data_IF_832580789924
#
_entry.id   IF_832580789924
#
_cell.length_a   1.000
_cell.length_b   1.000
_cell.length_c   1.000
_cell.angle_alpha   90.00
_cell.angle_beta   90.00
_cell.angle_gamma   90.00
#
_symmetry.space_group_name_H-M   'P 1'
#
loop_
_entity.id
_entity.type
_entity.pdbx_description
1 polymer ?
#
# COMPACT_ATOMS: atom_id res chain seq x y z
N UNK A 1 -14.73 -22.70 -13.53
CA UNK A 1 -14.27 -22.68 -12.02
C UNK A 1 -12.88 -22.96 -12.16
N UNK A 2 -12.00 -21.57 -12.37
CA UNK A 2 -10.59 -21.79 -12.11
C UNK A 2 -9.99 -22.67 -10.72
N UNK A 3 -8.83 -23.49 -11.15
CA UNK A 3 -8.43 -24.52 -10.24
C UNK A 3 -7.70 -23.32 -9.01
N UNK A 4 -7.39 -23.26 -8.34
CA UNK A 4 -6.96 -22.41 -7.26
C UNK A 4 -5.26 -23.02 -6.96
N UNK A 5 -4.65 -22.13 -8.25
CA UNK A 5 -3.10 -22.70 -8.07
C UNK A 5 -2.22 -21.98 -7.10
N UNK A 6 -1.03 -22.22 -6.41
CA UNK A 6 0.14 -21.42 -6.02
C UNK A 6 0.02 -20.25 -5.93
N UNK A 7 0.46 -20.30 -7.30
CA UNK A 7 0.12 -19.00 -8.49
C UNK A 7 -1.13 -17.50 -7.59
N UNK A 8 -2.05 -18.19 -7.17
CA UNK A 8 -3.35 -17.35 -6.79
C UNK A 8 -2.68 -17.11 -5.53
N UNK A 9 -2.57 -18.25 -4.88
CA UNK A 9 -2.22 -17.69 -3.13
C UNK A 9 -1.19 -17.10 -3.51
N UNK A 10 -0.15 -17.11 -3.69
CA UNK A 10 0.89 -16.23 -3.62
C UNK A 10 0.95 -14.48 -3.79
N UNK A 11 -0.21 -14.74 -5.59
CA UNK A 11 -0.44 -13.57 -5.15
C UNK A 11 -1.46 -12.51 -4.28
N UNK A 12 -2.63 -13.50 -4.10
CA UNK A 12 -3.25 -12.83 -2.75
C UNK A 12 -2.41 -12.33 -1.55
N UNK A 13 -1.44 -12.76 -1.61
CA UNK A 13 -0.78 -12.37 -0.04
C UNK A 13 -0.07 -11.56 -0.13
N UNK A 14 0.49 -11.28 -1.94
CA UNK A 14 1.18 -10.37 -2.13
C UNK A 14 0.21 -8.70 -2.20
N UNK A 15 -1.62 -9.17 -2.88
CA UNK A 15 -2.39 -8.16 -2.84
C UNK A 15 -2.30 -7.32 -1.27
N UNK A 16 -2.77 -8.32 0.12
CA UNK A 16 -3.13 -7.83 1.04
C UNK A 16 -1.50 -7.62 1.83
N UNK A 17 -0.62 -7.64 1.33
CA UNK A 17 0.78 -7.22 2.18
C UNK A 17 0.94 -5.84 1.27
N UNK A 18 0.70 -5.58 0.38
CA UNK A 18 0.31 -4.26 -0.57
C UNK A 18 -0.91 -3.49 0.34
N UNK A 19 -1.73 -3.74 0.24
CA UNK A 19 -3.19 -2.83 1.05
C UNK A 19 -2.55 -2.62 2.41
N UNK A 20 -1.92 -3.80 3.19
CA UNK A 20 -1.42 -3.22 4.60
C UNK A 20 0.02 -2.18 4.33
N UNK A 21 0.84 -2.33 3.33
CA UNK A 21 2.04 -1.32 3.75
C UNK A 21 0.96 0.39 3.08
N UNK A 22 -0.08 0.20 2.32
CA UNK A 22 -0.10 1.39 2.33
C UNK A 22 -1.21 2.15 2.96
N UNK A 23 -1.96 1.41 3.85
CA UNK A 23 -2.17 1.53 4.92
C UNK A 23 -1.86 2.01 5.99
N UNK A 24 -0.77 1.63 6.56
CA UNK A 24 0.75 1.95 7.55
C UNK A 24 0.79 3.15 7.05
N UNK A 25 1.87 3.42 5.34
CA UNK A 25 1.98 4.34 4.88
C UNK A 25 1.14 5.79 5.30
N UNK A 26 0.06 5.33 4.72
CA UNK A 26 -0.72 6.20 4.97
C UNK A 26 -1.48 7.01 6.86
N UNK A 27 -0.74 6.01 7.54
CA UNK A 27 -1.27 6.00 8.72
C UNK A 27 0.27 6.81 9.83
N UNK A 28 1.03 6.83 9.01
CA UNK A 28 2.34 7.10 8.98
C UNK A 28 2.36 8.55 9.64
N UNK A 29 1.58 9.38 10.38
CA UNK A 29 2.26 10.78 11.02
C UNK A 29 2.79 10.18 12.35
N UNK A 30 3.76 10.54 12.80
CA UNK A 30 4.29 10.88 13.79
C UNK A 30 4.21 9.67 14.58
N UNK A 31 4.66 8.18 14.44
CA UNK A 31 5.23 7.57 15.67
C UNK A 31 6.37 7.11 15.85
N UNK A 32 7.32 7.49 14.77
CA UNK A 32 8.67 7.44 14.73
C UNK A 32 9.32 8.37 15.78
N UNK A 33 8.58 9.42 15.86
CA UNK A 33 9.00 10.53 16.65
C UNK A 33 8.59 10.43 18.43
N UNK A 34 7.91 9.51 18.70
CA UNK A 34 7.47 9.71 20.39
C UNK A 34 8.55 8.39 21.28
N UNK A 35 10.28 8.66 20.45
CA UNK A 35 11.40 8.50 20.71
C UNK A 35 12.66 8.97 21.32
N UNK A 36 12.35 10.16 21.32
CA UNK A 36 13.28 11.20 22.42
C UNK A 36 12.95 12.64 21.63
N UNK A 37 12.91 13.06 22.97
CA UNK A 37 12.84 14.75 23.18
C UNK A 37 13.63 15.85 21.87
N UNK A 38 13.42 15.38 20.56
CA UNK A 38 13.77 16.22 19.42
C UNK A 38 12.66 17.15 18.56
N UNK A 39 11.61 17.22 18.96
CA UNK A 39 10.23 17.60 18.52
C UNK A 39 10.16 18.78 18.58
N UNK A 40 11.14 20.07 18.83
CA UNK A 40 10.95 21.28 18.74
C UNK A 40 11.79 22.49 17.01
N UNK A 41 12.23 21.60 16.46
CA UNK A 41 12.87 22.08 15.44
C UNK A 41 12.54 21.97 13.60
N UNK A 42 11.80 20.85 13.87
CA UNK A 42 11.69 20.37 12.21
C UNK A 42 9.53 20.90 12.18
N UNK A 43 9.14 21.99 10.90
CA UNK A 43 8.46 21.35 10.31
C UNK A 43 7.39 20.68 10.02
N UNK A 44 6.68 20.44 10.62
CA UNK A 44 5.88 19.15 10.24
C UNK A 44 4.95 19.31 8.68
N UNK A 45 5.68 19.12 7.45
CA UNK A 45 5.63 19.47 6.27
C UNK A 45 5.19 17.69 5.71
N UNK A 46 4.49 16.96 5.91
CA UNK A 46 3.72 16.15 5.20
C UNK A 46 2.49 15.59 5.18
N UNK A 47 1.06 16.28 5.29
CA UNK A 47 0.09 15.49 5.42
C UNK A 47 -0.35 16.04 7.28
N UNK A 48 -0.68 17.23 7.18
CA UNK A 48 -1.05 18.14 8.60
C UNK A 48 -2.68 18.00 8.48
N UNK A 49 -3.54 17.04 7.91
CA UNK A 49 -5.12 17.55 7.73
C UNK A 49 -4.96 15.35 8.10
N UNK A 50 -5.74 15.57 9.69
CA UNK A 50 -6.38 14.90 9.73
C UNK A 50 -7.84 13.94 8.71
N UNK A 51 -8.54 15.10 7.88
CA UNK A 51 -9.56 14.55 7.14
C UNK A 51 -9.25 14.16 5.84
N UNK A 52 -7.74 14.79 5.35
CA UNK A 52 -6.94 14.58 4.58
C UNK A 52 -6.66 12.57 4.28
N UNK A 53 -6.23 12.13 5.71
CA UNK A 53 -5.92 10.65 6.01
C UNK A 53 -6.73 10.27 5.33
N UNK A 54 -7.62 10.82 5.81
CA UNK A 54 -9.19 9.42 5.92
C UNK A 54 -9.38 9.09 4.91
N UNK A 55 -9.64 10.75 3.94
CA UNK A 55 -9.61 10.51 2.98
C UNK A 55 -8.99 9.32 1.97
N UNK A 56 -7.90 9.57 1.71
CA UNK A 56 -6.99 9.01 1.15
C UNK A 56 -6.63 7.01 1.72
N UNK A 57 -6.92 6.72 3.07
CA UNK A 57 -7.76 5.40 3.39
C UNK A 57 -8.68 5.17 2.86
N UNK A 58 -9.75 5.64 2.54
CA UNK A 58 -10.85 5.46 2.46
C UNK A 58 -10.83 5.31 0.33
N UNK A 59 -10.04 6.18 0.00
CA UNK A 59 -9.54 5.58 -1.45
C UNK A 59 -8.92 4.76 -1.53
N UNK A 60 -8.02 4.08 -0.95
CA UNK A 60 -7.16 3.07 -0.85
C UNK A 60 -7.99 1.95 -1.11
N UNK A 61 -8.89 1.81 -0.18
CA UNK A 61 -9.89 0.63 0.60
C UNK A 61 -10.69 0.57 -0.62
N UNK A 62 -11.36 1.41 -1.65
CA UNK A 62 -11.90 1.67 -2.67
C UNK A 62 -11.60 0.91 -3.91
N UNK A 63 -10.01 1.57 -4.00
CA UNK A 63 -9.70 0.90 -5.38
C UNK A 63 -8.81 -0.75 -4.99
N UNK A 64 -8.83 -1.44 -3.78
CA UNK A 64 -8.55 -2.59 -3.71
C UNK A 64 -10.27 -3.42 -4.07
N UNK A 65 -11.27 -2.94 -3.60
CA UNK A 65 -12.68 -3.10 -3.49
C UNK A 65 -13.12 -3.34 -4.72
N UNK A 66 -12.65 -2.22 -5.39
CA UNK A 66 -13.28 -2.58 -7.17
C UNK A 66 -12.69 -3.67 -8.06
N UNK A 67 -11.25 -4.06 -7.19
CA UNK A 67 -10.45 -4.67 -8.34
C UNK A 67 -10.65 -6.52 -7.58
N UNK A 68 -11.80 -6.31 -6.51
CA UNK A 68 -11.83 -8.02 -5.82
C UNK A 68 -12.30 -9.16 -6.18
N UNK A 69 -13.13 -8.44 -7.09
CA UNK A 69 -13.39 -9.68 -8.34
C UNK A 69 -12.42 -9.75 -9.45
N UNK A 70 -11.21 -9.48 -9.34
CA UNK A 70 -10.15 -10.02 -10.57
C UNK A 70 -10.01 -11.06 -10.39
N UNK A 71 -10.19 -12.38 -11.39
CA UNK A 71 -9.53 -13.34 -11.00
C UNK A 71 -8.52 -13.81 -11.74
N UNK A 72 -8.21 -12.34 -13.44
CA UNK A 72 -7.11 -13.87 -14.00
C UNK A 72 -5.88 -12.89 -13.19
N UNK A 73 -5.56 -14.31 -13.36
CA UNK A 73 -3.75 -14.05 -12.83
C UNK A 73 -2.67 -12.92 -13.35
N UNK A 74 -2.63 -12.80 -14.87
CA UNK A 74 -1.61 -11.68 -15.26
C UNK A 74 -2.37 -10.18 -15.26
N UNK A 75 -3.51 -10.33 -14.75
CA UNK A 75 -4.13 -8.97 -14.74
C UNK A 75 -3.93 -8.36 -13.05
N UNK A 76 -4.06 -9.26 -12.44
CA UNK A 76 -3.50 -9.12 -10.64
C UNK A 76 -1.86 -8.76 -10.74
N UNK A 77 -1.29 -9.42 -11.50
CA UNK A 77 0.38 -9.12 -11.48
C UNK A 77 0.31 -7.56 -11.83
N UNK A 78 0.15 -7.35 -12.93
CA UNK A 78 0.05 -5.98 -13.42
C UNK A 78 -0.90 -4.71 -12.85
N UNK A 79 -2.39 -5.05 -12.40
CA UNK A 79 -2.78 -4.37 -10.92
C UNK A 79 -1.37 -3.61 -9.60
N UNK A 80 -1.05 -4.47 -9.70
CA UNK A 80 0.09 -5.10 -8.07
C UNK A 80 0.84 -3.53 -8.66
N UNK A 81 1.36 -4.16 -9.80
CA UNK A 81 2.72 -3.18 -10.33
C UNK A 81 2.75 -2.19 -10.24
N UNK A 82 1.32 -1.54 -11.13
CA UNK A 82 0.58 -0.39 -11.61
C UNK A 82 0.45 0.47 -9.95
N UNK A 83 -0.41 0.07 -9.15
CA UNK A 83 -0.89 0.33 -7.52
C UNK A 83 0.50 0.46 -6.68
N UNK A 84 1.96 0.04 -6.97
CA UNK A 84 3.10 0.03 -6.24
C UNK A 84 3.33 1.33 -7.09
N UNK A 85 3.19 1.93 -8.27
CA UNK A 85 3.84 2.77 -8.92
C UNK A 85 3.25 4.03 -8.31
N UNK A 86 1.69 3.93 -8.27
CA UNK A 86 0.85 5.02 -7.97
C UNK A 86 0.97 5.54 -6.25
N UNK A 87 0.91 4.12 -5.32
CA UNK A 87 0.63 4.55 -4.38
C UNK A 87 2.88 5.12 -3.80
N UNK A 88 3.47 4.84 -4.57
CA UNK A 88 4.85 5.57 -4.61
C UNK A 88 5.05 7.09 -4.70
N UNK A 89 4.40 7.34 -5.79
CA UNK A 89 3.44 8.65 -6.13
C UNK A 89 3.27 9.79 -5.22
N UNK A 90 2.02 8.78 -4.70
CA UNK A 90 1.08 9.54 -3.75
C UNK A 90 2.06 9.34 -2.16
N UNK A 91 2.44 8.37 -1.83
CA UNK A 91 3.34 8.07 -0.44
C UNK A 91 4.48 7.98 -0.55
N UNK A 92 5.35 9.11 -0.97
CA UNK A 92 6.89 8.81 -0.87
C UNK A 92 7.64 8.08 -0.08
N UNK A 93 7.13 8.18 1.54
CA UNK A 93 7.72 7.50 2.35
C UNK A 93 7.55 5.86 2.97
N UNK A 94 6.44 5.22 1.55
CA UNK A 94 6.18 4.10 1.70
C UNK A 94 7.56 3.20 1.09
N UNK A 95 8.16 2.83 2.07
CA UNK A 95 9.49 1.61 1.84
C UNK A 95 8.43 0.47 1.42
N UNK A 96 8.06 0.32 -0.16
CA UNK A 96 7.90 -1.16 0.05
C UNK A 96 9.41 -1.51 -1.21
N UNK A 97 8.90 -2.95 -0.10
CA UNK A 97 10.17 -4.48 -0.68
C UNK A 97 10.16 -4.28 -2.19
N UNK A 98 11.13 -4.61 -2.57
CA UNK A 98 11.31 -4.97 -4.12
C UNK A 98 10.76 -6.00 -4.15
N UNK A 99 9.59 -6.13 -5.17
CA UNK A 99 8.90 -7.56 -4.98
C UNK A 99 9.85 -8.11 -6.21
N UNK A 100 10.51 -9.44 -5.69
CA UNK A 100 10.96 -10.16 -6.54
C UNK A 100 10.66 -10.90 -6.96
N UNK A 101 10.15 -10.36 -8.61
CA UNK A 101 9.75 -11.69 -9.57
C UNK A 101 10.34 -12.63 -9.21
N UNK A 102 8.71 -13.52 -8.98
CA UNK A 102 9.78 -14.79 -8.73
C UNK A 102 9.19 -14.98 -9.92
N UNK A 103 10.41 -15.83 -10.46
CA UNK A 103 10.46 -16.22 -11.34
C UNK A 103 9.93 -18.53 -11.15
N UNK A 104 8.77 -18.62 -10.96
CA UNK A 104 7.79 -19.95 -11.47
C UNK A 104 7.60 -19.92 -12.78
#
# INVERSE_FOLDING_TARGET
MSELTLKHFILKQRVLNLYREAIRASRCKHLLLIRREYMRIIQPSAISDQKTRRETILWIRCEFDRNRNIHDLGLIEDKIAIGRRELRQILPTMSLPLSHRSTF
#
